data_IF_247176673620
#
_entry.id   IF_247176673620
#
_cell.length_a   1.000
_cell.length_b   1.000
_cell.length_c   1.000
_cell.angle_alpha   90.00
_cell.angle_beta   90.00
_cell.angle_gamma   90.00
#
_symmetry.space_group_name_H-M   'P 1'
#
loop_
_entity.id
_entity.type
_entity.pdbx_description
1 polymer ?
#
# COMPACT_ATOMS: atom_id res chain seq x y z
N UNK A 1 -2.68 10.47 14.18
CA UNK A 1 -2.18 9.90 12.98
C UNK A 1 -2.98 8.41 12.51
N UNK A 2 -3.20 8.72 11.36
CA UNK A 2 -3.95 7.77 10.69
C UNK A 2 -3.16 6.22 10.28
N UNK A 3 -3.42 4.95 11.02
CA UNK A 3 -2.43 3.95 10.70
C UNK A 3 -2.24 3.92 9.25
N UNK A 4 -0.77 3.38 9.01
CA UNK A 4 -0.13 3.05 7.32
C UNK A 4 -0.47 1.33 7.02
N UNK A 5 -1.40 1.36 5.77
CA UNK A 5 -1.28 0.16 4.75
C UNK A 5 0.01 0.57 3.65
N UNK A 6 0.27 -0.80 3.21
CA UNK A 6 0.92 -0.83 1.22
C UNK A 6 0.00 -1.97 0.82
N UNK A 7 -0.49 -1.95 -0.01
CA UNK A 7 -0.92 -2.30 -0.88
C UNK A 7 0.05 -2.80 -1.80
N UNK A 8 0.42 -4.05 -2.25
CA UNK A 8 1.71 -5.26 -3.11
C UNK A 8 1.33 -4.93 -4.21
N UNK A 9 -0.16 -4.82 -4.87
CA UNK A 9 -0.42 -4.74 -6.19
C UNK A 9 -1.07 -3.60 -6.93
N UNK A 10 -1.64 -3.27 -7.96
CA UNK A 10 -1.86 -1.85 -8.74
C UNK A 10 -3.46 -2.45 -8.52
N UNK A 11 -4.72 -1.34 -7.49
CA UNK A 11 -5.97 -1.69 -7.81
C UNK A 11 -6.53 -0.23 -8.12
N UNK A 12 -7.52 -0.96 -8.64
CA UNK A 12 -8.85 0.54 -8.99
C UNK A 12 -8.97 1.58 -8.01
N UNK A 13 -8.98 2.56 -8.40
CA UNK A 13 -9.47 3.60 -7.56
C UNK A 13 -10.26 3.47 -6.66
N UNK A 14 -11.42 2.82 -7.58
CA UNK A 14 -12.91 3.06 -6.81
C UNK A 14 -12.66 1.82 -5.21
N UNK A 15 -11.55 1.06 -5.47
CA UNK A 15 -11.34 0.05 -4.25
C UNK A 15 -10.55 0.65 -3.02
N UNK A 16 -9.32 1.95 -3.23
CA UNK A 16 -8.60 2.36 -2.95
C UNK A 16 -9.25 3.62 -2.45
N UNK A 17 -10.24 4.32 -2.95
CA UNK A 17 -10.74 5.30 -2.31
C UNK A 17 -11.38 4.97 -0.98
N UNK A 18 -12.46 4.16 -0.76
CA UNK A 18 -12.79 3.86 0.96
C UNK A 18 -11.82 4.06 1.42
N UNK A 19 -10.47 3.15 1.34
CA UNK A 19 -9.26 2.68 2.57
C UNK A 19 -8.69 4.82 2.90
N UNK A 20 -8.05 5.39 1.63
CA UNK A 20 -7.99 6.87 2.17
C UNK A 20 -8.71 7.59 3.33
N UNK A 21 -9.62 7.35 3.58
CA UNK A 21 -10.61 8.05 4.30
C UNK A 21 -9.60 7.47 6.19
N UNK A 22 -9.60 6.80 5.99
CA UNK A 22 -9.51 6.11 7.62
C UNK A 22 -7.84 6.10 8.00
N UNK A 23 -6.87 6.04 6.42
CA UNK A 23 -5.84 5.12 6.73
C UNK A 23 -4.60 6.11 5.47
N UNK A 24 -3.20 6.22 6.14
CA UNK A 24 -2.36 6.14 5.13
C UNK A 24 -1.79 5.42 3.85
N UNK A 25 -2.19 5.46 2.65
CA UNK A 25 -2.07 4.38 1.73
C UNK A 25 -1.13 4.67 1.06
N UNK A 26 -0.32 3.65 1.09
CA UNK A 26 0.82 3.73 -0.35
C UNK A 26 0.30 2.10 -1.32
N UNK A 27 0.61 2.22 -2.39
CA UNK A 27 0.54 1.44 -3.29
C UNK A 27 1.39 0.96 -4.33
N UNK A 28 1.69 -0.39 -4.94
CA UNK A 28 2.51 -0.49 -5.84
C UNK A 28 1.68 -0.70 -7.12
N UNK A 29 2.76 -0.15 -8.41
CA UNK A 29 2.00 0.51 -9.31
C UNK A 29 2.39 -0.06 -10.56
N UNK A 30 3.30 -1.12 -10.18
CA UNK A 30 3.11 -2.41 -10.78
C UNK A 30 2.31 -3.64 -11.00
N UNK A 31 1.58 -3.72 -12.34
CA UNK A 31 0.12 -5.13 -12.61
C UNK A 31 1.02 -6.61 -12.83
N UNK A 32 2.02 -6.40 -13.11
CA UNK A 32 3.27 -7.74 -13.74
C UNK A 32 4.44 -7.53 -12.60
N UNK A 33 5.00 -6.87 -12.32
CA UNK A 33 5.78 -7.31 -11.53
C UNK A 33 5.83 -7.20 -10.00
N UNK A 34 6.73 -8.12 -9.20
CA UNK A 34 5.99 -8.22 -7.35
C UNK A 34 6.94 -7.41 -7.18
N UNK A 35 5.96 -6.81 -5.82
CA UNK A 35 6.80 -5.75 -4.90
C UNK A 35 8.17 -6.14 -4.33
N UNK A 36 9.40 -5.66 -5.40
CA UNK A 36 10.84 -6.08 -4.36
C UNK A 36 10.47 -6.42 -3.36
N UNK A 37 11.32 -6.97 -2.66
CA UNK A 37 11.63 -7.30 -1.15
C UNK A 37 11.96 -6.55 -0.15
N UNK A 38 12.99 -5.56 -0.58
CA UNK A 38 13.71 -4.42 0.10
C UNK A 38 12.79 -3.67 0.21
N UNK A 39 11.90 -3.38 -1.07
CA UNK A 39 10.63 -2.26 -0.98
C UNK A 39 9.72 -2.66 -0.26
N UNK A 40 9.41 -3.47 0.18
CA UNK A 40 8.19 -4.17 0.59
C UNK A 40 8.33 -4.15 2.60
N UNK A 41 10.03 -4.12 2.32
CA UNK A 41 10.68 -4.26 3.67
C UNK A 41 10.62 -2.55 4.54
N UNK A 42 10.37 -1.69 3.60
CA UNK A 42 10.96 0.15 3.54
C UNK A 42 9.73 0.30 4.02
N UNK A 43 8.76 0.07 3.11
CA UNK A 43 6.81 -0.13 3.46
C UNK A 43 6.34 -0.37 4.33
N UNK A 44 7.30 -1.39 4.80
CA UNK A 44 6.59 -2.50 6.53
C UNK A 44 6.93 -1.54 7.58
N UNK A 45 8.27 -0.98 7.39
CA UNK A 45 9.02 -0.71 8.94
C UNK A 45 8.16 0.39 9.80
N UNK A 46 6.96 1.00 9.23
CA UNK A 46 5.74 2.39 9.55
C UNK A 46 4.60 1.43 9.77
N UNK A 47 4.20 0.33 9.37
CA UNK A 47 2.57 -0.67 8.99
C UNK A 47 2.07 -1.24 10.83
N UNK A 48 1.57 -0.70 11.21
CA UNK A 48 0.57 -1.14 12.02
C UNK A 48 -0.21 -2.49 11.66
N UNK A 49 0.16 -2.93 10.28
CA UNK A 49 -1.00 -4.61 10.13
C UNK A 49 -0.55 -4.75 8.54
#
# INVERSE_FOLDING_TARGET
MKPRIYITRKLDNQAVNPLQKNFDVGMWESESESVPRDILLQEVVEVDG
#
